data_IF_331319139338
#
_entry.id   IF_331319139338
#
_cell.length_a   1.000
_cell.length_b   1.000
_cell.length_c   1.000
_cell.angle_alpha   90.00
_cell.angle_beta   90.00
_cell.angle_gamma   90.00
#
_symmetry.space_group_name_H-M   'P 1'
#
loop_
_entity.id
_entity.type
_entity.pdbx_description
1 polymer ?
#
# COMPACT_ATOMS: atom_id res chain seq x y z
N UNK A 1 7.19 10.58 6.63
CA UNK A 1 7.55 9.14 6.43
C UNK A 1 6.86 7.95 5.16
N UNK A 2 5.63 8.07 5.14
CA UNK A 2 5.27 7.22 3.29
C UNK A 2 4.71 8.40 2.55
N UNK A 3 4.29 9.34 2.76
CA UNK A 3 3.60 10.20 1.55
C UNK A 3 4.70 11.26 0.29
N UNK A 4 5.84 11.09 0.81
CA UNK A 4 6.81 11.18 -0.46
C UNK A 4 7.44 10.10 -1.18
N UNK A 5 7.17 8.63 -1.07
CA UNK A 5 7.42 7.81 -1.78
C UNK A 5 6.64 8.40 -3.13
N UNK A 6 7.82 7.94 -3.97
CA UNK A 6 7.25 7.97 -5.28
C UNK A 6 6.53 6.88 -5.62
N UNK A 7 5.84 6.16 -6.96
CA UNK A 7 5.27 5.17 -7.75
C UNK A 7 6.57 4.44 -8.75
N UNK A 8 6.68 3.56 -9.00
CA UNK A 8 7.74 3.26 -9.90
C UNK A 8 7.50 1.95 -10.44
N UNK A 9 8.79 1.56 -11.97
CA UNK A 9 8.13 1.01 -12.38
C UNK A 9 9.71 0.52 -13.54
N UNK A 10 9.62 -0.53 -14.36
CA UNK A 10 10.59 -0.93 -15.20
C UNK A 10 10.77 -0.11 -16.56
N UNK A 11 11.81 -0.01 -16.61
CA UNK A 11 12.23 0.94 -18.05
C UNK A 11 11.94 0.31 -19.27
N UNK A 12 11.64 -1.13 -19.43
CA UNK A 12 11.10 -1.70 -20.46
C UNK A 12 9.77 -2.00 -20.73
N UNK A 13 9.04 -1.58 -19.29
CA UNK A 13 7.76 -1.66 -19.21
C UNK A 13 6.80 -0.46 -19.06
N UNK A 14 7.46 0.46 -19.04
CA UNK A 14 7.50 2.13 -19.12
C UNK A 14 7.47 2.46 -20.98
N UNK A 15 8.34 2.23 -21.63
CA UNK A 15 8.72 2.37 -22.91
C UNK A 15 7.23 1.29 -23.96
N UNK A 16 7.01 0.38 -23.29
CA UNK A 16 5.70 -0.53 -23.72
C UNK A 16 4.67 0.45 -23.54
N UNK A 17 4.63 0.51 -22.34
CA UNK A 17 3.34 1.34 -21.75
C UNK A 17 2.75 2.97 -22.27
N UNK A 18 4.14 3.43 -23.00
CA UNK A 18 3.73 4.67 -23.43
C UNK A 18 4.05 4.81 -25.22
N UNK A 19 4.37 3.47 -25.84
CA UNK A 19 3.87 3.10 -27.28
C UNK A 19 1.95 2.31 -27.25
N UNK A 20 1.87 1.64 -26.15
CA UNK A 20 0.16 1.79 -26.11
C UNK A 20 -0.55 2.92 -26.08
N UNK A 21 0.47 4.12 -25.66
CA UNK A 21 -1.06 5.08 -25.05
C UNK A 21 -1.27 5.10 -23.62
N UNK A 22 -0.36 4.51 -23.11
CA UNK A 22 -1.17 4.51 -21.60
C UNK A 22 0.39 5.07 -21.12
N UNK A 23 0.89 6.00 -19.66
CA UNK A 23 2.01 6.24 -18.78
C UNK A 23 2.10 7.24 -19.40
N UNK A 24 1.31 8.02 -20.47
CA UNK A 24 1.98 9.41 -21.32
C UNK A 24 2.71 10.64 -20.89
N UNK A 25 2.02 10.70 -19.17
CA UNK A 25 2.85 11.48 -18.19
C UNK A 25 3.97 11.41 -17.33
N UNK A 26 4.51 9.66 -17.79
CA UNK A 26 5.42 9.42 -16.92
C UNK A 26 6.95 9.71 -16.96
N UNK A 27 7.46 10.39 -16.13
CA UNK A 27 8.86 10.88 -16.26
C UNK A 27 9.72 10.94 -15.07
N UNK A 28 10.81 10.59 -15.20
CA UNK A 28 12.04 10.79 -13.76
C UNK A 28 11.46 11.47 -12.56
N UNK A 29 10.55 12.64 -13.13
CA UNK A 29 10.61 14.08 -12.25
C UNK A 29 9.12 13.13 -11.36
N UNK A 30 8.52 12.21 -11.55
CA UNK A 30 7.22 11.77 -10.69
C UNK A 30 7.25 10.33 -10.73
N UNK A 31 8.08 9.31 -11.24
CA UNK A 31 8.54 8.06 -11.16
C UNK A 31 9.94 7.90 -10.50
N UNK A 32 10.33 6.29 -9.73
CA UNK A 32 11.61 5.97 -10.21
C UNK A 32 11.34 5.24 -10.93
N UNK A 33 12.48 4.95 -12.27
CA UNK A 33 12.44 4.16 -12.70
C UNK A 33 13.68 3.39 -12.79
N UNK A 34 13.49 2.24 -13.23
CA UNK A 34 14.46 0.74 -12.75
C UNK A 34 14.53 0.39 -14.18
N UNK A 35 16.07 0.65 -14.70
CA UNK A 35 16.33 0.58 -15.24
C UNK A 35 17.34 -1.08 -15.35
N UNK A 36 18.21 -2.01 -16.21
CA UNK A 36 18.83 -2.95 -16.01
C UNK A 36 19.75 -2.80 -15.09
N UNK A 37 20.99 -1.66 -15.53
CA UNK A 37 22.16 -1.48 -14.13
C UNK A 37 21.69 -0.60 -13.65
N UNK A 38 20.60 -0.12 -12.97
CA UNK A 38 20.15 0.00 -11.94
C UNK A 38 18.92 1.17 -11.69
N UNK A 39 18.73 2.04 -11.10
CA UNK A 39 17.75 3.57 -10.86
C UNK A 39 18.14 4.40 -11.87
N UNK A 40 17.44 4.86 -12.47
CA UNK A 40 17.69 5.73 -13.34
C UNK A 40 17.73 7.38 -12.81
N UNK A 41 16.72 7.50 -11.53
CA UNK A 41 17.10 9.15 -11.34
C UNK A 41 18.42 9.23 -10.76
N UNK A 42 18.65 10.30 -11.50
CA UNK A 42 19.51 11.14 -10.79
C UNK A 42 19.80 11.43 -9.65
N UNK A 43 19.30 11.40 -8.71
CA UNK A 43 19.45 11.59 -6.83
C UNK A 43 18.78 10.57 -5.82
N UNK A 44 18.74 9.30 -6.56
CA UNK A 44 18.26 7.87 -6.39
C UNK A 44 17.03 7.96 -6.11
N UNK A 45 17.18 7.22 -4.90
CA UNK A 45 15.94 6.60 -3.66
C UNK A 45 15.77 7.97 -2.83
N UNK A 46 14.75 9.03 -2.61
CA UNK A 46 14.31 9.53 -1.43
C UNK A 46 14.32 8.68 -0.11
N UNK A 47 14.41 7.45 0.06
CA UNK A 47 14.35 6.25 0.79
C UNK A 47 14.74 5.17 0.32
N UNK A 48 15.96 4.34 1.52
CA UNK A 48 16.47 3.29 0.92
C UNK A 48 15.37 1.66 0.68
N UNK A 49 13.97 2.50 1.55
CA UNK A 49 13.20 1.26 1.30
C UNK A 49 12.05 1.47 0.22
N UNK A 50 12.45 3.03 -0.19
CA UNK A 50 10.87 3.72 -1.26
C UNK A 50 9.89 3.11 -1.57
N UNK A 51 10.92 1.66 -2.36
CA UNK A 51 9.27 0.71 -3.09
C UNK A 51 8.29 0.43 -1.85
N UNK A 52 8.67 -0.55 -0.77
CA UNK A 52 7.56 -0.87 -0.19
C UNK A 52 6.80 0.35 0.74
N UNK A 53 7.37 1.64 1.09
CA UNK A 53 6.87 2.67 1.27
C UNK A 53 5.62 3.31 0.49
N UNK A 54 5.87 2.86 -0.74
CA UNK A 54 4.84 3.56 -1.75
C UNK A 54 3.80 2.28 -1.74
N UNK A 55 3.88 0.91 -1.57
CA UNK A 55 3.48 -0.45 -1.66
C UNK A 55 2.17 -0.47 -0.58
N UNK A 56 2.96 0.49 0.95
CA UNK A 56 2.03 0.75 1.97
C UNK A 56 1.09 1.78 1.91
N UNK A 57 1.60 3.21 1.13
CA UNK A 57 0.60 3.97 0.93
C UNK A 57 -0.80 4.13 -0.51
N UNK A 58 -0.03 3.03 -1.15
CA UNK A 58 -1.15 2.36 -2.41
C UNK A 58 -2.19 1.37 -1.31
N UNK A 59 -1.76 0.88 -0.20
CA UNK A 59 -2.51 0.25 0.40
C UNK A 59 -3.64 1.13 0.97
N UNK A 60 -3.15 2.12 1.26
CA UNK A 60 -3.69 2.96 2.79
C UNK A 60 -4.50 3.80 1.96
N UNK A 61 -4.28 4.10 0.61
CA UNK A 61 -5.17 4.95 -0.69
C UNK A 61 -6.31 3.59 -0.77
N UNK A 62 -6.41 2.86 -1.25
CA UNK A 62 -7.19 1.40 -1.62
C UNK A 62 -8.10 1.43 0.26
N UNK A 63 -7.53 0.85 0.94
CA UNK A 63 -7.97 0.32 2.18
C UNK A 63 -9.30 1.65 2.34
N UNK A 64 -9.12 3.24 2.15
CA UNK A 64 -9.86 4.48 2.45
C UNK A 64 -10.93 4.20 1.32
N UNK A 65 -11.20 3.76 0.66
CA UNK A 65 -12.41 3.12 -0.48
C UNK A 65 -13.34 2.48 0.37
N UNK A 66 -13.87 2.01 1.57
CA UNK A 66 -13.89 1.63 3.07
C UNK A 66 -15.06 3.09 3.40
N UNK A 67 -14.83 4.18 2.77
CA UNK A 67 -15.80 4.81 3.44
C UNK A 67 -15.41 5.67 4.75
N UNK A 68 -14.49 5.02 5.45
CA UNK A 68 -14.45 5.32 7.31
C UNK A 68 -13.22 5.04 6.90
N UNK A 69 -12.19 5.64 8.47
CA UNK A 69 -11.07 5.50 8.85
C UNK A 69 -10.76 4.06 9.32
N UNK A 70 -10.18 3.27 8.57
CA UNK A 70 -10.32 1.66 9.34
C UNK A 70 -9.50 1.67 11.10
N UNK A 71 -9.62 0.91 11.77
CA UNK A 71 -9.32 0.82 12.97
C UNK A 71 -8.90 -0.61 13.20
N UNK A 72 -7.30 -0.98 12.89
CA UNK A 72 -6.91 -2.22 12.67
C UNK A 72 -5.71 -2.73 12.50
N UNK A 73 -5.48 -3.82 12.48
CA UNK A 73 -4.09 -4.39 11.55
C UNK A 73 -4.17 -4.96 10.46
N UNK A 74 -3.76 -3.98 9.85
CA UNK A 74 -3.75 -5.28 8.33
C UNK A 74 -2.23 -5.74 8.05
N UNK A 75 -2.03 -6.77 7.50
CA UNK A 75 -0.91 -7.60 6.92
C UNK A 75 -0.99 -7.88 5.79
N UNK A 76 -0.49 -7.28 5.01
CA UNK A 76 0.10 -7.66 3.47
C UNK A 76 1.11 -8.70 2.81
N UNK A 77 0.98 -9.32 2.10
CA UNK A 77 1.96 -10.08 1.58
C UNK A 77 1.93 -9.84 -0.09
N UNK A 78 2.67 -9.21 -0.41
CA UNK A 78 2.66 -8.86 -2.34
C UNK A 78 1.23 -8.76 -2.67
N UNK A 79 0.79 -7.97 -1.89
CA UNK A 79 -0.83 -7.49 -2.54
C UNK A 79 -0.33 -6.08 -3.09
N UNK A 80 -1.61 -5.67 -3.81
CA UNK A 80 -1.60 -4.71 -4.62
C UNK A 80 -3.45 -3.95 -5.20
N UNK A 81 -3.73 -3.20 -5.96
CA UNK A 81 -4.58 -2.87 -6.07
C UNK A 81 -5.88 -3.81 -5.87
N UNK A 82 -5.66 -4.59 -6.93
CA UNK A 82 -6.66 -5.59 -6.82
C UNK A 82 -7.31 -6.57 -5.39
N UNK A 83 -5.99 -7.13 -5.08
CA UNK A 83 -6.16 -7.79 -3.55
C UNK A 83 -7.22 -6.86 -2.36
N UNK A 84 -6.29 -6.13 -2.45
CA UNK A 84 -6.63 -4.27 -1.32
C UNK A 84 -8.18 -3.73 -1.98
N UNK A 85 -8.38 -4.24 -3.14
CA UNK A 85 -9.57 -3.91 -3.56
C UNK A 85 -10.84 -5.03 -2.94
N UNK A 86 -10.40 -6.35 -3.30
CA UNK A 86 -10.96 -7.57 -2.34
C UNK A 86 -11.35 -7.56 -1.30
N UNK A 87 -10.20 -7.18 -0.63
CA UNK A 87 -10.12 -7.06 1.08
C UNK A 87 -10.83 -6.24 1.79
N UNK A 88 -11.11 -4.78 0.91
CA UNK A 88 -12.32 -4.34 0.76
C UNK A 88 -14.04 -3.97 0.81
N UNK A 89 -13.96 -5.09 -0.28
CA UNK A 89 -15.28 -5.42 -0.73
C UNK A 89 -15.73 -6.68 0.72
N UNK A 90 -15.01 -7.64 1.06
CA UNK A 90 -15.28 -8.12 1.78
C UNK A 90 -15.63 -7.54 3.56
N UNK A 91 -14.64 -6.67 3.90
CA UNK A 91 -14.96 -6.06 4.79
C UNK A 91 -16.73 -5.63 4.64
N UNK A 92 -16.91 -4.83 3.84
CA UNK A 92 -18.30 -4.14 3.04
C UNK A 92 -19.15 -5.03 3.60
N UNK A 93 -18.87 -6.75 2.93
CA UNK A 93 -20.00 -7.27 2.60
C UNK A 93 -20.22 -8.32 4.15
N UNK A 94 -19.42 -8.09 5.37
CA UNK A 94 -19.50 -8.61 6.34
C UNK A 94 -19.55 -7.58 7.29
N UNK A 95 -20.85 -6.75 7.62
CA UNK A 95 -20.49 -5.92 8.90
C UNK A 95 -21.22 -6.93 9.99
N UNK A 96 -21.08 -8.16 10.17
CA UNK A 96 -20.57 -8.87 11.78
C UNK A 96 -19.29 -9.08 12.08
N UNK A 97 -18.41 -8.98 11.09
CA UNK A 97 -16.88 -8.87 11.28
C UNK A 97 -16.57 -7.26 11.66
N UNK A 98 -16.98 -5.99 12.28
CA UNK A 98 -16.49 -4.62 11.94
C UNK A 98 -18.01 -3.91 13.15
N UNK A 99 -18.02 -3.14 13.43
CA UNK A 99 -18.53 -1.92 13.97
C UNK A 99 -17.83 -0.70 13.96
N UNK A 100 -19.18 0.24 13.46
CA UNK A 100 -18.41 1.63 13.67
C UNK A 100 -18.63 2.25 15.19
N UNK A 101 -17.31 3.44 15.34
CA UNK A 101 -17.00 3.65 16.46
C UNK A 101 -16.64 5.03 16.23
N UNK A 102 -17.43 5.81 17.82
CA UNK A 102 -16.70 7.28 17.26
C UNK A 102 -15.43 7.64 17.73
N UNK A 103 -14.83 8.68 17.26
CA UNK A 103 -13.61 9.03 17.13
C UNK A 103 -13.19 9.40 18.49
N UNK A 104 -14.31 9.98 19.34
CA UNK A 104 -13.70 10.50 20.68
C UNK A 104 -13.98 9.86 21.41
N UNK A 105 -14.86 8.40 21.40
CA UNK A 105 -14.57 7.34 22.10
C UNK A 105 -13.33 6.17 22.27
N UNK A 106 -12.12 6.30 20.91
CA UNK A 106 -11.25 5.81 20.89
C UNK A 106 -9.93 6.48 21.11
N UNK A 107 -9.52 5.74 22.77
CA UNK A 107 -7.86 6.07 22.93
C UNK A 107 -6.83 5.05 22.07
N UNK A 108 -6.46 5.60 21.46
CA UNK A 108 -5.68 4.36 20.88
C UNK A 108 -3.98 4.28 21.86
N UNK A 109 -4.58 2.71 22.35
CA UNK A 109 -3.87 2.26 22.88
C UNK A 109 -2.67 2.35 22.53
N UNK A 110 -1.65 3.08 22.98
CA UNK A 110 -0.03 2.81 22.52
C UNK A 110 0.33 2.28 23.11
N UNK A 111 -0.19 0.49 23.93
CA UNK A 111 0.54 -0.63 23.43
C UNK A 111 0.38 -0.99 22.29
N UNK A 112 1.53 -1.11 21.68
CA UNK A 112 2.27 -1.79 20.32
C UNK A 112 1.47 -3.30 20.92
N UNK A 113 0.40 -3.89 20.70
CA UNK A 113 -0.08 -5.03 20.60
C UNK A 113 1.22 -6.46 20.98
N UNK A 114 1.72 -6.58 21.76
CA UNK A 114 2.64 -7.67 21.55
C UNK A 114 2.75 -8.29 20.45
N UNK A 115 3.88 -8.47 19.45
CA UNK A 115 4.10 -9.31 18.12
C UNK A 115 4.81 -10.92 18.73
N UNK A 116 3.94 -10.91 19.62
CA UNK A 116 3.98 -12.61 20.22
C UNK A 116 2.61 -12.49 21.04
N UNK A 117 1.57 -12.55 20.52
CA UNK A 117 0.36 -13.48 20.27
C UNK A 117 0.71 -14.50 19.66
N UNK A 118 1.15 -15.75 19.61
CA UNK A 118 1.28 -16.97 19.39
C UNK A 118 -0.58 -17.23 18.62
N UNK A 119 -1.55 -16.63 19.22
CA UNK A 119 -2.89 -17.21 19.27
C UNK A 119 -3.38 -16.71 18.02
N UNK A 120 -2.93 -15.53 17.47
CA UNK A 120 -3.54 -15.45 16.34
C UNK A 120 -2.78 -15.17 15.23
N UNK A 121 -1.34 -15.88 15.30
CA UNK A 121 -1.04 -16.19 14.03
C UNK A 121 -0.97 -17.99 13.91
N UNK A 122 -1.87 -18.30 12.77
CA UNK A 122 -1.82 -19.54 12.76
C UNK A 122 -3.52 -20.44 13.26
N UNK A 123 -4.47 -19.84 12.48
CA UNK A 123 -5.42 -20.71 12.31
C UNK A 123 -6.01 -21.14 11.15
N UNK A 124 -5.28 -21.93 10.37
CA UNK A 124 -5.74 -22.18 8.65
C UNK A 124 -5.80 -21.24 7.41
N UNK A 125 -5.08 -21.26 7.01
CA UNK A 125 -4.87 -21.63 5.69
C UNK A 125 -3.12 -21.73 4.88
#
# INVERSE_FOLDING_TARGET
DYAAARTFGFLIEVETLKANGLARGGSLDNAVVIGDDGILNEGGLRYADEFVRHKIMDSVGDLSLAGYSLVGHVKAYKSGHDLNHKLVTEILSRPDCWKLVDSGSYTASTAVAPLASADLAWSEA
#
